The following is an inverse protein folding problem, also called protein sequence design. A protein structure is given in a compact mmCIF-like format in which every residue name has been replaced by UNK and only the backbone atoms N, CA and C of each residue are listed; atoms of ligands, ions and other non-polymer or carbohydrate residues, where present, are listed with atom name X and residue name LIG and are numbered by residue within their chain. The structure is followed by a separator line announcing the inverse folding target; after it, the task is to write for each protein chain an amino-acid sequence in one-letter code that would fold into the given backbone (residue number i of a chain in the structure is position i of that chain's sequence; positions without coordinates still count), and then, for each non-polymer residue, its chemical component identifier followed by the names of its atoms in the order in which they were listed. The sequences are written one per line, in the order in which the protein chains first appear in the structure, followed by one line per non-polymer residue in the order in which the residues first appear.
data_IF_692517318751
#
_entry.id   IF_692517318751
#
_cell.length_a   1.000
_cell.length_b   1.000
_cell.length_c   1.000
_cell.angle_alpha   90.00
_cell.angle_beta   90.00
_cell.angle_gamma   90.00
#
_symmetry.space_group_name_H-M   'P 1'
#
loop_
_entity.id
_entity.type
_entity.pdbx_description
1 polymer ?
#
# COMPACT_ATOMS: atom_id res chain seq x y z
N UNK A 1 4.72 -4.84 -7.20
CA UNK A 1 5.49 -5.53 -6.54
C UNK A 1 4.25 -6.99 -6.30
N UNK A 2 2.84 -6.75 -6.49
CA UNK A 2 2.10 -8.17 -5.95
C UNK A 2 2.04 -8.75 -7.46
N UNK A 3 2.49 -8.52 -8.57
CA UNK A 3 2.29 -9.69 -9.81
C UNK A 3 4.11 -9.60 -9.58
N UNK A 4 5.12 -10.18 -8.82
CA UNK A 4 6.03 -10.64 -8.77
C UNK A 4 5.73 -11.80 -7.80
N UNK A 5 4.72 -11.21 -6.59
CA UNK A 5 4.78 -12.13 -5.50
C UNK A 5 3.77 -13.01 -5.80
N UNK A 6 2.81 -12.89 -6.79
CA UNK A 6 1.61 -14.12 -7.02
C UNK A 6 1.25 -13.40 -8.24
N UNK A 7 0.28 -14.40 -8.53
CA UNK A 7 0.20 -15.19 -10.72
C UNK A 7 -1.57 -14.39 -9.82
N UNK A 8 -2.49 -15.18 -8.95
CA UNK A 8 -3.73 -14.58 -8.94
C UNK A 8 -4.15 -13.21 -7.83
N UNK A 9 -4.44 -12.48 -8.27
CA UNK A 9 -4.41 -10.60 -7.81
C UNK A 9 -5.80 -10.52 -7.97
N UNK A 10 -6.06 -10.38 -6.98
CA UNK A 10 -7.42 -9.36 -6.23
C UNK A 10 -7.46 -8.16 -6.09
N UNK A 11 -7.69 -6.78 -6.82
CA UNK A 11 -7.54 -5.56 -6.33
C UNK A 11 -8.63 -5.51 -5.77
N UNK A 12 -8.48 -4.86 -4.27
CA UNK A 12 -9.14 -4.63 -3.11
C UNK A 12 -9.04 -3.24 -2.81
N UNK A 13 -8.84 -2.11 -4.37
CA UNK A 13 -8.75 -0.94 -4.03
C UNK A 13 -10.84 0.05 -3.89
N UNK A 14 -11.55 -0.75 -4.61
CA UNK A 14 -12.24 -0.15 -5.14
C UNK A 14 -13.46 -0.38 -4.09
N UNK A 15 -13.38 -1.89 -3.52
CA UNK A 15 -14.46 -2.91 -3.28
C UNK A 15 -14.19 -3.51 -2.07
N UNK A 16 -14.89 -3.82 -1.13
CA UNK A 16 -14.28 -5.55 -0.95
C UNK A 16 -15.27 -6.49 -1.49
N UNK A 17 -14.45 -7.76 -1.28
CA UNK A 17 -15.28 -8.86 -2.14
C UNK A 17 -14.93 -9.83 -1.32
N UNK A 18 -15.93 -10.66 -2.07
CA UNK A 18 -16.62 -12.00 -0.90
C UNK A 18 -15.40 -12.76 -1.31
N UNK A 19 -14.18 -12.83 -0.26
CA UNK A 19 -13.50 -13.94 -0.26
C UNK A 19 -14.11 -15.24 0.37
N UNK A 20 -13.56 -16.48 0.36
CA UNK A 20 -13.54 -17.67 0.68
C UNK A 20 -12.29 -18.09 0.99
N UNK A 21 -11.39 -18.30 1.85
CA UNK A 21 -10.19 -18.79 2.10
C UNK A 21 -10.55 -20.49 2.92
N UNK A 22 -9.61 -21.22 2.37
CA UNK A 22 -9.10 -22.61 3.06
C UNK A 22 -7.76 -22.27 4.02
N UNK A 23 -7.84 -23.37 4.97
CA UNK A 23 -6.86 -23.47 5.90
C UNK A 23 -5.27 -23.71 5.05
N UNK A 24 -5.48 -24.11 3.93
CA UNK A 24 -4.55 -24.85 2.70
C UNK A 24 -4.11 -23.65 1.99
N UNK A 25 -4.87 -22.58 2.21
CA UNK A 25 -4.24 -21.41 1.23
C UNK A 25 -3.00 -20.62 1.90
N UNK A 26 -2.61 -19.77 0.60
CA UNK A 26 -1.70 -18.78 1.04
C UNK A 26 -1.74 -17.60 0.39
N UNK A 27 -2.26 -16.54 1.47
CA UNK A 27 -2.47 -15.08 0.99
C UNK A 27 -1.87 -14.30 1.28
N UNK A 28 -1.21 -13.64 -0.01
CA UNK A 28 -0.18 -12.26 -0.19
C UNK A 28 -1.18 -10.75 0.30
N UNK A 29 -0.98 -10.32 1.32
CA UNK A 29 -2.25 -9.11 1.84
C UNK A 29 -1.40 -8.03 1.48
N UNK A 30 -1.09 -7.30 0.63
CA UNK A 30 -0.35 -6.04 0.22
C UNK A 30 -1.21 -4.82 0.51
N UNK A 31 -0.44 -4.11 1.58
CA UNK A 31 -0.89 -2.40 1.64
C UNK A 31 0.06 -1.73 1.20
N UNK A 32 -0.44 -0.68 0.65
CA UNK A 32 0.23 0.67 0.74
C UNK A 32 0.21 1.56 1.82
N UNK A 33 1.69 1.91 1.97
CA UNK A 33 2.00 2.72 3.36
C UNK A 33 1.55 4.11 3.32
N UNK A 34 0.43 5.07 3.89
CA UNK A 34 0.19 6.07 4.10
C UNK A 34 0.50 7.06 5.23
N UNK A 35 1.90 7.54 5.88
CA UNK A 35 2.02 8.51 7.03
C UNK A 35 2.50 7.44 7.65
N UNK A 36 3.04 6.39 7.40
CA UNK A 36 3.07 5.03 8.20
C UNK A 36 2.57 4.40 8.72
N UNK A 37 1.31 4.49 8.49
CA UNK A 37 0.29 3.33 8.42
C UNK A 37 -0.68 2.99 7.07
N UNK A 38 -1.19 1.60 7.90
CA UNK A 38 -2.25 1.09 7.08
C UNK A 38 -3.28 2.01 6.19
N UNK A 39 -4.13 2.76 5.12
CA UNK A 39 -4.94 3.25 4.82
C UNK A 39 -6.17 2.80 5.68
N UNK A 40 -6.69 3.17 6.48
CA UNK A 40 -8.14 3.19 7.16
C UNK A 40 -9.04 1.79 6.65
N UNK A 41 -9.34 2.65 5.23
CA UNK A 41 -10.36 2.24 3.94
C UNK A 41 -9.51 0.69 3.52
N UNK A 42 -8.75 0.46 3.52
CA UNK A 42 -8.11 -0.85 3.58
C UNK A 42 -8.38 -1.83 4.41
N UNK A 43 -7.99 -1.01 6.06
CA UNK A 43 -7.81 -1.66 6.96
C UNK A 43 -9.62 -2.49 7.20
N UNK A 44 -10.38 -1.75 6.78
CA UNK A 44 -11.66 -1.74 7.18
C UNK A 44 -12.29 -2.95 6.40
N UNK A 45 -11.99 -2.76 4.57
CA UNK A 45 -12.65 -4.23 3.76
C UNK A 45 -11.94 -5.06 4.19
N UNK A 46 -10.42 -5.26 4.82
CA UNK A 46 -9.71 -6.07 5.22
C UNK A 46 -10.40 -6.87 6.45
N UNK A 47 -10.98 -6.33 7.36
CA UNK A 47 -11.72 -6.65 8.36
C UNK A 47 -13.30 -7.24 7.89
N UNK A 48 -13.30 -7.36 6.77
CA UNK A 48 -14.66 -8.15 6.76
C UNK A 48 -14.38 -9.01 5.82
N UNK A 49 -12.90 -9.72 5.92
CA UNK A 49 -12.59 -11.42 5.34
C UNK A 49 -12.69 -12.38 6.44
N UNK A 50 -13.18 -13.26 6.26
CA UNK A 50 -12.22 -14.10 7.18
C UNK A 50 -11.16 -15.37 6.63
N UNK A 51 -10.40 -15.25 7.42
CA UNK A 51 -9.22 -15.76 6.82
C UNK A 51 -8.97 -17.29 6.89
N UNK A 52 -10.27 -18.17 8.07
CA UNK A 52 -10.13 -19.18 8.08
C UNK A 52 -9.33 -19.98 8.46
N UNK A 53 -7.82 -20.01 9.17
CA UNK A 53 -6.47 -20.66 9.32
C UNK A 53 -5.83 -20.72 8.11
N UNK A 54 -6.21 -20.15 6.74
CA UNK A 54 -4.92 -19.41 5.58
C UNK A 54 -4.09 -19.18 6.53
N UNK A 55 -2.64 -19.11 5.46
CA UNK A 55 -1.46 -18.48 5.85
C UNK A 55 -1.63 -17.18 5.11
N UNK A 56 -0.68 -16.63 5.93
CA UNK A 56 -0.56 -14.77 5.37
C UNK A 56 0.66 -14.56 5.27
N UNK A 57 0.95 -14.01 4.24
CA UNK A 57 2.45 -13.06 4.23
C UNK A 57 1.58 -11.65 3.93
N UNK A 58 1.85 -10.46 5.36
CA UNK A 58 2.18 -9.43 5.30
C UNK A 58 3.21 -8.46 4.49
N UNK A 59 2.24 -7.52 3.32
CA UNK A 59 3.43 -6.70 2.78
C UNK A 59 3.31 -4.77 2.93
N UNK A 60 3.91 -4.22 3.58
CA UNK A 60 4.09 -3.13 3.22
C UNK A 60 4.28 -2.87 2.63
N UNK A 61 3.90 -1.73 1.38
CA UNK A 61 4.49 -1.17 0.05
C UNK A 61 4.38 0.72 0.10
N UNK A 62 5.74 0.72 0.26
CA UNK A 62 6.34 2.21 0.88
C UNK A 62 7.58 3.00 -0.01
N UNK A 63 7.13 3.83 0.06
CA UNK A 63 8.13 4.94 -0.95
C UNK A 63 9.51 5.47 -0.82
N UNK A 64 10.49 4.45 0.08
CA UNK A 64 11.63 4.73 0.64
C UNK A 64 12.05 5.32 2.12
N UNK A 65 11.08 6.23 2.38
CA UNK A 65 11.13 6.59 3.38
C UNK A 65 11.37 5.75 4.92
N UNK A 66 9.80 5.51 5.50
CA UNK A 66 9.78 4.17 6.44
C UNK A 66 8.14 3.80 6.31
N UNK A 67 8.35 2.35 6.72
CA UNK A 67 6.55 1.96 6.75
C UNK A 67 6.06 2.23 8.36
N UNK A 68 6.87 2.58 9.08
CA UNK A 68 6.62 2.70 10.51
C UNK A 68 5.71 1.15 11.27
N UNK A 69 4.53 1.65 11.63
CA UNK A 69 3.81 0.78 12.08
C UNK A 69 2.75 -0.24 11.15
N UNK A 70 2.92 0.15 9.99
CA UNK A 70 1.96 -0.49 8.90
C UNK A 70 2.41 -1.66 8.77
N UNK A 71 3.20 -1.86 9.08
CA UNK A 71 3.54 -3.98 8.90
C UNK A 71 2.97 -4.68 9.92
N UNK A 72 3.41 -4.04 11.10
CA UNK A 72 2.48 -4.60 12.05
C UNK A 72 1.20 -4.15 12.15
N UNK A 73 0.18 -3.47 12.15
CA UNK A 73 -0.89 -3.14 11.65
C UNK A 73 -1.90 -3.63 11.11
N UNK A 74 -1.06 -4.06 9.88
CA UNK A 74 -1.07 -5.48 8.72
C UNK A 74 -1.63 -6.68 9.87
N UNK A 75 -0.07 -7.23 9.91
CA UNK A 75 -0.15 -8.50 10.46
C UNK A 75 -1.18 -8.93 11.56
N UNK A 76 -1.25 -8.02 12.55
CA UNK A 76 -2.46 -7.80 13.93
C UNK A 76 -3.78 -7.55 13.32
N UNK A 77 -4.38 -7.34 11.83
CA UNK A 77 -5.35 -6.80 11.54
C UNK A 77 -5.37 -8.62 10.85
N UNK A 78 -4.51 -8.86 9.49
CA UNK A 78 -4.76 -10.66 9.32
C UNK A 78 -5.12 -11.61 10.14
N UNK A 79 -3.80 -11.81 11.73
CA UNK A 79 -4.35 -12.36 12.95
C UNK A 79 -5.50 -12.13 13.66
N UNK A 80 -5.84 -10.91 13.41
CA UNK A 80 -7.44 -10.53 14.22
C UNK A 80 -8.66 -11.49 13.45
N UNK A 81 -8.54 -11.42 12.14
CA UNK A 81 -9.55 -12.07 11.14
C UNK A 81 -9.34 -13.29 10.90
N UNK A 82 -8.53 -14.49 11.33
CA UNK A 82 -8.49 -15.41 11.44
C UNK A 82 -7.16 -16.32 10.02
N UNK A 83 -6.27 -14.97 10.00
CA UNK A 83 -5.26 -15.88 9.25
C UNK A 83 -4.15 -16.24 10.13
N UNK A 84 -3.37 -17.31 9.84
CA UNK A 84 -1.98 -17.26 10.36
C UNK A 84 -0.91 -16.90 9.13
N UNK A 85 -0.58 -15.48 9.89
CA UNK A 85 0.67 -14.46 9.34
C UNK A 85 2.22 -15.24 9.48
N UNK A 86 2.81 -15.89 8.51
CA UNK A 86 3.71 -16.57 7.99
C UNK A 86 4.96 -15.93 8.23
N UNK A 87 5.09 -14.32 7.31
CA UNK A 87 5.84 -13.92 7.43
C UNK A 87 5.65 -12.52 7.05
N UNK A 88 6.55 -11.50 6.88
CA UNK A 88 6.14 -10.15 6.73
C UNK A 88 6.91 -9.30 5.71
N UNK A 89 7.23 -8.87 4.65
CA UNK A 89 8.05 -7.30 3.89
C UNK A 89 7.57 -6.42 3.84
N UNK A 90 8.77 -5.70 3.81
CA UNK A 90 8.63 -4.09 3.73
C UNK A 90 9.11 -3.75 2.09
N UNK A 91 8.63 -3.74 1.34
CA UNK A 91 8.60 -3.79 -0.12
C UNK A 91 8.51 -1.81 -0.74
N UNK A 92 9.41 -1.50 -1.61
CA UNK A 92 10.05 -0.14 -1.71
C UNK A 92 9.64 -0.33 -3.09
N UNK A 93 8.73 0.77 -3.23
CA UNK A 93 8.27 1.39 -4.54
C UNK A 93 8.60 2.62 -4.86
N UNK A 94 8.45 3.27 -6.19
CA UNK A 94 8.14 4.91 -6.14
C UNK A 94 8.07 5.61 -5.28
N UNK A 95 7.72 6.71 -4.71
CA UNK A 95 6.70 7.46 -3.79
C UNK A 95 5.75 8.06 -4.95
N UNK A 96 4.37 7.94 -4.34
CA UNK A 96 3.41 8.45 -5.18
C UNK A 96 3.35 10.20 -5.32
N UNK A 97 3.56 11.21 -4.28
CA UNK A 97 3.84 12.31 -4.29
C UNK A 97 4.97 12.74 -4.70
N UNK A 98 6.58 12.48 -4.55
CA UNK A 98 7.67 12.76 -4.66
C UNK A 98 8.28 11.45 -5.37
N UNK A 99 7.75 11.82 -6.88
CA UNK A 99 8.36 10.77 -7.68
C UNK A 99 9.98 10.50 -7.85
N UNK A 100 10.25 11.52 -7.70
CA UNK A 100 12.23 11.64 -7.60
C UNK A 100 12.93 10.48 -6.72
N UNK A 101 11.78 10.15 -5.49
CA UNK A 101 12.55 9.24 -4.38
C UNK A 101 11.74 7.48 -4.70
N UNK A 102 12.47 7.00 -4.95
CA UNK A 102 12.39 5.69 -5.11
C UNK A 102 12.20 5.29 -6.63
N UNK A 103 12.51 6.53 -7.83
CA UNK A 103 12.69 6.71 -8.65
C UNK A 103 12.59 5.65 -9.35
N UNK A 104 11.94 4.89 -10.64
CA UNK A 104 11.45 3.58 -11.00
C UNK A 104 12.08 1.88 -10.39
N UNK A 105 11.04 2.37 -8.82
CA UNK A 105 11.49 1.14 -8.26
C UNK A 105 10.16 0.82 -8.12
N UNK A 106 9.29 -1.05 -7.86
CA UNK A 106 10.69 -1.99 -8.04
C UNK A 106 11.44 -2.07 -9.12
N UNK A 107 12.74 -1.95 -8.92
CA UNK A 107 13.72 -2.37 -10.43
C UNK A 107 13.67 -3.65 -10.11
N UNK A 108 15.07 -4.53 -11.44
CA UNK A 108 15.49 -5.57 -11.29
C UNK A 108 16.05 -6.27 -10.34
N UNK A 109 16.76 -5.59 -9.58
CA UNK A 109 17.05 -5.83 -8.08
C UNK A 109 16.21 -6.09 -7.23
N UNK A 110 14.87 -5.23 -7.05
CA UNK A 110 13.98 -5.66 -6.45
C UNK A 110 13.35 -6.71 -6.36
N UNK A 111 12.87 -6.94 -7.76
CA UNK A 111 12.71 -8.35 -8.97
C UNK A 111 13.32 -9.66 -7.30
N UNK A 112 14.36 -9.80 -8.13
CA UNK A 112 15.30 -10.37 -7.88
C UNK A 112 15.41 -10.55 -6.05
N UNK A 113 15.27 -9.61 -5.30
CA UNK A 113 15.21 -9.60 -4.29
C UNK A 113 13.96 -10.29 -3.65
N UNK A 114 12.99 -9.81 -4.23
CA UNK A 114 11.55 -10.12 -3.89
C UNK A 114 11.29 -11.97 -3.87
N UNK A 115 11.73 -12.06 -4.95
CA UNK A 115 12.02 -13.71 -5.91
C UNK A 115 12.51 -14.81 -4.58
N UNK A 116 13.82 -14.06 -4.37
CA UNK A 116 14.34 -14.79 -3.13
C UNK A 116 13.53 -14.72 -1.38
N UNK A 117 12.90 -13.82 -1.34
CA UNK A 117 12.30 -13.62 0.05
C UNK A 117 10.73 -14.78 -0.15
N UNK A 118 10.33 -14.74 -1.52
CA UNK A 118 9.33 -16.09 -2.08
C UNK A 118 9.26 -17.33 -1.68
N UNK A 119 11.04 -18.20 -1.85
CA UNK A 119 11.57 -18.87 -2.16
C UNK A 119 11.66 -19.25 -0.08
N UNK A 120 12.46 -18.61 0.28
CA UNK A 120 12.88 -18.47 1.71
C UNK A 120 11.36 -18.59 2.37
N UNK A 121 10.02 -18.06 1.76
CA UNK A 121 8.82 -17.78 2.68
C UNK A 121 8.29 -19.59 2.31
N UNK A 122 8.23 -19.94 1.10
CA UNK A 122 8.07 -21.12 0.42
C UNK A 122 8.59 -22.18 1.57
N UNK A 123 10.20 -22.11 1.60
CA UNK A 123 10.91 -23.08 2.67
C UNK A 123 10.04 -23.31 3.82
N UNK A 124 9.87 -22.15 4.82
CA UNK A 124 8.94 -21.81 5.88
C UNK A 124 7.52 -22.43 6.15
N UNK A 125 6.71 -22.30 5.27
CA UNK A 125 5.61 -22.48 4.42
C UNK A 125 5.73 -24.27 4.86
N UNK A 126 6.15 -24.67 4.43
CA UNK A 126 6.34 -26.30 4.12
C UNK A 126 7.01 -26.63 5.19
N UNK A 127 8.19 -26.23 5.95
CA UNK A 127 8.31 -26.85 7.43
C UNK A 127 7.14 -26.93 8.54
N UNK A 128 5.94 -26.31 7.98
CA UNK A 128 4.93 -26.35 9.25
C UNK A 128 5.22 -25.09 10.20
N UNK A 129 5.99 -24.21 9.97
CA UNK A 129 6.26 -23.35 10.88
C UNK A 129 5.32 -21.84 10.71
N UNK A 130 4.73 -21.76 11.52
CA UNK A 130 3.69 -20.55 12.00
C UNK A 130 4.31 -19.14 12.78
N UNK A 131 3.40 -17.88 12.61
CA UNK A 131 4.30 -16.72 13.66
C UNK A 131 5.58 -16.15 12.62
N UNK A 132 5.17 -15.16 12.88
CA UNK A 132 6.41 -13.85 12.38
C UNK A 132 6.31 -13.07 13.49
N UNK A 133 7.73 -12.34 13.86
CA UNK A 133 7.71 -10.83 15.07
C UNK A 133 8.21 -9.95 13.54
N UNK A 134 7.24 -9.11 14.01
CA UNK A 134 7.69 -7.89 12.48
C UNK A 134 7.75 -6.26 13.40
N UNK A 135 8.78 -5.48 12.81
CA UNK A 135 8.81 -4.10 13.74
C UNK A 135 7.27 -3.42 13.60
N UNK A 136 7.68 -2.42 14.53
CA UNK A 136 6.36 -1.42 14.59
C UNK A 136 5.79 -1.32 15.92
N UNK A 137 5.36 -0.17 16.20
CA UNK A 137 4.50 0.16 17.83
C UNK A 137 3.37 0.21 17.90
N UNK A 138 2.94 -0.03 19.17
CA UNK A 138 1.46 0.00 19.81
C UNK A 138 1.40 0.29 20.95
N UNK A 139 0.48 1.13 21.03
CA UNK A 139 -0.33 1.71 20.19
C UNK A 139 0.42 2.11 18.99
N UNK A 140 -0.43 2.48 17.52
CA UNK A 140 -0.03 2.90 16.65
C UNK A 140 0.43 4.32 16.59
N UNK A 141 1.23 4.71 15.46
CA UNK A 141 0.94 6.52 15.58
C UNK A 141 -0.22 6.96 14.97
N UNK A 142 -0.65 8.33 15.30
CA UNK A 142 -1.73 9.06 14.89
C UNK A 142 -1.01 9.10 13.61
N UNK A 143 -2.27 9.02 12.22
CA UNK A 143 -2.52 8.97 10.85
C UNK A 143 -2.75 9.93 10.60
N UNK A 144 -1.42 10.98 9.57
CA UNK A 144 -1.08 12.11 9.51
C UNK A 144 -2.26 12.71 8.24
N UNK A 145 -2.48 13.50 7.93
CA UNK A 145 -3.11 14.44 6.95
C UNK A 145 -2.69 15.22 6.08
N UNK A 146 -3.55 15.35 4.52
CA UNK A 146 -2.99 15.82 3.30
C UNK A 146 -2.54 17.30 3.63
N UNK A 147 -2.20 17.98 3.34
CA UNK A 147 -2.00 19.45 3.32
C UNK A 147 -2.89 19.89 2.27
N UNK A 148 -3.28 18.92 1.16
CA UNK A 148 -3.75 19.68 -0.24
C UNK A 148 -3.85 18.27 -0.69
N UNK A 149 -4.92 18.49 -2.13
CA UNK A 149 -5.80 17.15 -2.46
C UNK A 149 -5.46 17.62 -4.05
N UNK A 150 -5.18 16.41 -4.62
CA UNK A 150 -5.26 16.57 -6.07
C UNK A 150 -6.86 17.36 -7.03
N UNK A 151 -6.23 18.01 -7.51
CA UNK A 151 -7.44 19.01 -8.96
C UNK A 151 -7.44 18.64 -9.83
N UNK A 152 -8.68 18.59 -10.80
CA UNK A 152 -8.69 18.61 -12.52
C UNK A 152 -8.34 20.34 -13.00
N UNK A 153 -7.43 20.14 -14.11
CA UNK A 153 -7.16 21.40 -15.01
C UNK A 153 -7.62 21.96 -15.79
N UNK A 154 -7.62 22.44 -16.87
CA UNK A 154 -8.44 23.10 -17.79
C UNK A 154 -8.61 22.13 -19.02
N UNK A 155 -7.35 20.97 -18.77
CA UNK A 155 -7.09 19.85 -20.21
C UNK A 155 -8.19 18.50 -19.98
N UNK A 156 -8.96 18.69 -18.66
CA UNK A 156 -10.08 18.13 -18.18
C UNK A 156 -11.45 17.52 -19.17
N UNK A 157 -10.99 16.21 -19.58
CA UNK A 157 -12.01 16.51 -20.87
C UNK A 157 -13.69 15.60 -20.29
N UNK A 158 -13.72 15.76 -18.53
CA UNK A 158 -14.47 14.98 -17.80
C UNK A 158 -15.25 13.76 -18.00
N UNK A 159 -14.48 12.88 -18.34
CA UNK A 159 -14.47 11.87 -18.56
C UNK A 159 -14.76 10.92 -17.63
N UNK A 160 -14.89 11.39 -16.13
CA UNK A 160 -15.53 10.41 -14.93
C UNK A 160 -14.47 9.39 -14.35
N UNK A 161 -13.50 9.06 -15.04
CA UNK A 161 -12.36 8.42 -14.57
C UNK A 161 -11.95 7.77 -13.26
N UNK A 162 -11.32 9.19 -13.22
CA UNK A 162 -10.81 9.59 -11.30
C UNK A 162 -12.13 9.65 -10.41
N UNK A 163 -13.30 9.72 -10.19
CA UNK A 163 -14.55 9.65 -9.86
C UNK A 163 -14.86 7.96 -9.46
N UNK A 164 -14.68 7.13 -10.65
CA UNK A 164 -14.84 5.65 -10.01
C UNK A 164 -13.97 5.08 -9.84
N UNK A 165 -12.74 5.63 -9.53
CA UNK A 165 -11.44 5.13 -9.48
C UNK A 165 -10.86 5.92 -8.12
N UNK A 166 -11.72 6.63 -7.39
CA UNK A 166 -11.65 6.63 -6.13
C UNK A 166 -11.89 5.90 -4.98
N UNK A 167 -11.10 5.56 -3.97
CA UNK A 167 -11.34 4.49 -3.28
C UNK A 167 -11.51 4.78 -1.85
N UNK A 168 -11.99 5.86 -2.02
CA UNK A 168 -12.83 6.30 -0.24
C UNK A 168 -14.02 7.58 -0.86
N UNK A 169 -14.72 7.36 -1.83
CA UNK A 169 -15.77 8.46 -2.98
C UNK A 169 -15.20 9.95 -2.42
N UNK A 170 -13.98 10.42 -2.57
CA UNK A 170 -13.74 11.33 -2.34
C UNK A 170 -14.12 13.18 -3.05
N UNK A 171 -14.27 12.51 -4.44
CA UNK A 171 -14.58 13.22 -5.67
C UNK A 171 -15.54 13.15 -5.90
N UNK A 172 -16.44 14.57 -5.60
CA UNK A 172 -17.58 14.57 -5.08
C UNK A 172 -18.53 15.05 -6.91
N UNK A 173 -17.24 16.11 -7.58
CA UNK A 173 -17.20 16.08 -9.00
C UNK A 173 -15.86 16.26 -9.59
N UNK A 174 -15.79 16.67 -10.93
CA UNK A 174 -14.60 17.34 -11.43
C UNK A 174 -14.15 18.02 -10.83
N UNK A 175 -14.55 19.16 -10.29
CA UNK A 175 -14.00 20.33 -10.00
C UNK A 175 -13.65 20.05 -8.56
N UNK A 176 -14.46 19.58 -7.76
CA UNK A 176 -14.29 19.30 -6.43
C UNK A 176 -14.32 18.07 -5.61
N UNK A 177 -13.17 18.01 -4.77
CA UNK A 177 -13.25 17.25 -4.03
C UNK A 177 -13.05 17.23 -2.40
N UNK A 178 -13.59 16.21 -1.88
CA UNK A 178 -13.86 16.71 -0.37
C UNK A 178 -12.74 16.29 0.36
N UNK A 179 -11.86 17.43 0.89
CA UNK A 179 -10.34 16.96 1.41
C UNK A 179 -10.59 16.29 2.86
N UNK A 180 -11.56 15.75 3.08
CA UNK A 180 -11.90 15.21 4.83
C UNK A 180 -11.93 13.88 4.25
N UNK A 181 -12.28 13.50 3.53
CA UNK A 181 -12.23 12.09 3.00
C UNK A 181 -11.04 11.25 1.80
N UNK A 182 -10.02 12.52 1.76
CA UNK A 182 -9.29 12.40 0.36
C UNK A 182 -8.11 11.73 1.58
N UNK A 183 -7.38 10.73 1.05
CA UNK A 183 -6.73 10.15 1.67
C UNK A 183 -4.82 10.03 1.30
N UNK A 184 -4.98 11.25 0.07
CA UNK A 184 -3.53 11.16 -0.53
C UNK A 184 -3.14 10.45 -1.00
N UNK A 185 -4.08 9.03 -1.70
CA UNK A 185 -3.21 8.27 -2.50
C UNK A 185 -2.65 8.20 -4.04
N UNK A 186 -3.24 9.59 -4.60
CA UNK A 186 -2.52 10.05 -5.94
C UNK A 186 -3.80 8.63 -6.88
N UNK A 187 -3.96 8.15 -6.61
CA UNK A 187 -4.98 7.26 -7.70
C UNK A 187 -5.45 7.89 -8.61
N UNK A 188 -6.31 9.21 -8.50
CA UNK A 188 -6.94 9.78 -8.97
C UNK A 188 -5.77 10.46 -10.39
N UNK A 189 -4.81 10.70 -9.74
CA UNK A 189 -3.94 11.30 -10.74
C UNK A 189 -3.11 10.19 -11.97
N UNK A 190 -3.34 9.14 -11.12
CA UNK A 190 -2.52 7.90 -11.84
C UNK A 190 -3.41 7.46 -12.90
N UNK A 191 -4.23 7.20 -13.20
CA UNK A 191 -5.67 6.97 -13.80
C UNK A 191 -6.02 7.47 -14.71
N UNK A 192 -5.78 9.31 -14.87
CA UNK A 192 -6.32 9.72 -15.73
C UNK A 192 -5.50 10.10 -16.63
N UNK A 193 -6.03 9.59 -18.00
CA UNK A 193 -5.85 9.76 -19.40
C UNK A 193 -5.26 10.60 -19.96
N UNK A 194 -6.43 12.12 -19.66
CA UNK A 194 -5.72 13.38 -20.01
C UNK A 194 -4.43 14.20 -19.46
N UNK A 195 -3.59 12.97 -18.27
CA UNK A 195 -3.18 13.70 -16.82
C UNK A 195 -3.21 15.21 -16.75
N UNK A 196 -5.15 15.56 -16.60
CA UNK A 196 -5.21 16.53 -16.28
C UNK A 196 -5.53 17.00 -14.43
N UNK A 197 -5.67 15.29 -14.31
CA UNK A 197 -5.56 15.64 -12.24
C UNK A 197 -4.26 15.73 -11.40
N UNK A 198 -3.69 16.90 -11.11
CA UNK A 198 -2.79 16.89 -10.32
C UNK A 198 -2.43 17.58 -8.77
N UNK A 199 -1.80 17.24 -8.17
CA UNK A 199 -1.38 17.60 -7.28
C UNK A 199 -1.10 19.12 -6.91
N UNK A 200 -0.90 20.14 -6.59
CA UNK A 200 -0.54 21.51 -6.32
C UNK A 200 1.09 21.10 -6.51
N UNK A 201 1.83 22.01 -7.05
CA UNK A 201 2.94 21.71 -7.60
C UNK A 201 4.13 22.35 -6.40
N UNK A 202 3.59 23.46 -5.78
CA UNK A 202 4.30 24.17 -4.35
C UNK A 202 4.25 22.86 -3.26
N UNK A 203 3.13 22.10 -3.08
CA UNK A 203 3.37 21.21 -2.11
C UNK A 203 3.84 20.18 -2.40
N UNK A 204 3.74 19.44 -4.23
CA UNK A 204 4.81 17.93 -4.32
C UNK A 204 5.98 18.97 -4.09
N UNK A 205 7.12 19.90 -4.48
CA UNK A 205 8.10 20.45 -4.08
C UNK A 205 8.53 20.49 -3.16
N UNK A 206 7.58 20.84 -2.19
CA UNK A 206 7.73 21.24 -0.54
C UNK A 206 7.63 19.56 0.29
N UNK A 207 6.91 18.76 -0.06
CA UNK A 207 7.08 17.05 0.43
C UNK A 207 8.37 16.29 0.07
N UNK A 208 8.76 16.53 -1.68
CA UNK A 208 9.74 15.99 -2.27
C UNK A 208 11.18 16.67 -1.31
N UNK A 209 11.15 17.57 -1.20
CA UNK A 209 12.31 18.46 -0.44
C UNK A 209 12.45 18.29 0.95
N UNK A 210 11.74 17.78 2.00
CA UNK A 210 11.26 17.41 2.99
C UNK A 210 12.09 15.55 3.14
N UNK A 211 11.68 15.17 2.21
CA UNK A 211 11.78 13.44 1.91
C UNK A 211 13.31 13.46 1.49
N UNK A 212 13.89 14.08 0.82
CA UNK A 212 14.82 14.03 0.52
C UNK A 212 16.34 14.70 1.27
N UNK A 213 15.50 15.57 2.81
CA UNK A 213 16.59 15.54 4.13
C UNK A 213 17.07 14.40 4.84
N UNK A 214 15.10 13.27 4.53
CA UNK A 214 15.20 12.18 5.40
C UNK A 214 15.11 11.12 5.12
N UNK A 215 15.11 10.92 3.93
CA UNK A 215 15.44 9.52 3.00
C UNK A 215 16.13 9.68 1.81
N UNK A 216 17.15 10.36 1.62
CA UNK A 216 18.20 10.22 0.34
C UNK A 216 18.67 9.00 0.21
N UNK A 217 18.91 8.21 0.80
CA UNK A 217 19.80 7.29 0.67
C UNK A 217 18.51 5.83 -0.13
N UNK A 218 19.10 5.56 -0.86
CA UNK A 218 18.28 4.23 -1.57
C UNK A 218 18.08 3.27 -0.35
N UNK A 219 16.95 2.66 -0.09
CA UNK A 219 16.62 1.27 0.85
C UNK A 219 16.89 0.02 -0.05
N UNK A 220 16.75 -0.66 0.79
CA UNK A 220 16.56 -2.57 0.21
C UNK A 220 15.37 -2.86 0.98
N UNK A 221 15.00 -3.85 0.04
CA UNK A 221 12.93 -4.66 0.82
C UNK A 221 13.90 -5.64 1.96
N UNK A 222 12.85 -5.62 2.60
CA UNK A 222 13.12 -6.07 3.79
C UNK A 222 11.98 -7.05 4.32
N UNK A 223 12.60 -8.65 4.75
CA UNK A 223 12.10 -9.79 5.12
C UNK A 223 12.30 -10.34 6.68
N UNK A 224 11.10 -10.40 7.18
CA UNK A 224 10.59 -11.23 8.05
C UNK A 224 9.91 -12.40 8.32
N UNK A 225 10.87 -13.19 8.90
CA UNK A 225 10.39 -14.60 8.54
C UNK A 225 10.77 -15.90 10.12
#
# INVERSE_FOLDING_TARGET
VAEILCNDLIDFTLSGKELNFKSEDVCYILAPVYYGRVPQVFIERLSEIKGNGAKAVVVAVYGNREFDDALLELKNTSEKIGFKVVAGIGAIAQHSIANTIGEGRPNKSDIEQLNIFKEKINKKIESGKIGVEVVGNYPYKEIGTMPDYPRANKNCTKCGVCVENCPVGAIISLEETDKEKCIGCMRCVAVCPENARKLNSAIVNAVTEKLKMVCSEPKENTLYI
#
